data_IF_780281510153
#
_entry.id   IF_780281510153
#
_cell.length_a   1.000
_cell.length_b   1.000
_cell.length_c   1.000
_cell.angle_alpha   90.00
_cell.angle_beta   90.00
_cell.angle_gamma   90.00
#
_symmetry.space_group_name_H-M   'P 1'
#
loop_
_entity.id
_entity.type
_entity.pdbx_description
1 polymer ?
#
# COMPACT_ATOMS: atom_id res chain seq x y z
N UNK A 1 65.61 -39.55 50.04
CA UNK A 1 64.50 -40.49 49.88
C UNK A 1 63.32 -39.86 49.90
N UNK A 2 63.01 -40.29 48.58
CA UNK A 2 61.00 -39.53 47.78
C UNK A 2 60.62 -38.57 48.29
N UNK A 3 59.46 -38.36 48.20
CA UNK A 3 59.20 -38.26 46.05
C UNK A 3 58.19 -36.98 46.24
N UNK A 4 57.82 -36.11 45.17
CA UNK A 4 57.05 -35.02 44.42
C UNK A 4 55.76 -35.84 44.37
N UNK A 5 54.20 -35.32 44.42
CA UNK A 5 53.89 -35.30 43.19
C UNK A 5 52.63 -34.31 43.00
N UNK A 6 52.90 -33.68 41.44
CA UNK A 6 52.29 -32.45 41.55
C UNK A 6 51.28 -32.25 41.67
N UNK A 7 50.47 -31.53 41.51
CA UNK A 7 48.97 -31.05 41.52
C UNK A 7 48.61 -29.83 40.92
N UNK A 8 47.71 -30.17 39.94
CA UNK A 8 47.69 -29.86 38.59
C UNK A 8 46.99 -28.12 38.84
N UNK A 9 47.04 -27.00 38.09
CA UNK A 9 46.35 -25.87 37.40
C UNK A 9 44.81 -26.03 37.05
N UNK A 10 44.01 -26.33 37.70
CA UNK A 10 42.90 -25.69 37.38
C UNK A 10 42.38 -24.49 36.61
N UNK A 11 42.66 -24.04 35.46
CA UNK A 11 42.30 -23.15 34.43
C UNK A 11 40.78 -23.60 34.38
N UNK A 12 39.69 -22.78 35.30
CA UNK A 12 39.01 -22.84 34.86
C UNK A 12 38.46 -21.64 34.13
N UNK A 13 38.30 -21.92 32.97
CA UNK A 13 38.14 -20.88 31.82
C UNK A 13 36.82 -20.74 31.88
N UNK A 14 36.05 -19.53 32.62
CA UNK A 14 34.45 -19.23 32.55
C UNK A 14 34.42 -18.55 31.18
N UNK A 15 33.73 -18.99 30.42
CA UNK A 15 33.03 -18.92 29.23
C UNK A 15 32.11 -17.92 29.48
N UNK A 16 32.63 -16.55 29.67
CA UNK A 16 31.26 -16.08 29.59
C UNK A 16 30.19 -16.20 28.40
N UNK A 17 29.67 -16.81 28.14
CA UNK A 17 28.34 -16.97 26.70
C UNK A 17 27.94 -15.27 27.22
N UNK A 18 28.48 -14.75 26.14
CA UNK A 18 27.73 -13.61 25.43
C UNK A 18 26.55 -14.23 25.01
N UNK A 19 25.66 -13.70 25.90
CA UNK A 19 24.12 -14.02 24.65
C UNK A 19 23.89 -12.74 24.55
N UNK A 20 24.37 -13.05 22.91
CA UNK A 20 23.96 -12.30 21.76
C UNK A 20 21.90 -12.23 21.80
N UNK A 21 21.74 -11.27 22.84
CA UNK A 21 20.06 -10.99 22.72
C UNK A 21 20.07 -10.23 21.32
N UNK A 22 19.65 -10.83 19.89
CA UNK A 22 19.32 -10.20 19.12
C UNK A 22 18.38 -10.04 19.46
N UNK A 23 18.05 -8.03 19.13
CA UNK A 23 17.23 -7.37 19.15
C UNK A 23 16.53 -7.65 18.23
N UNK A 24 14.79 -7.28 18.31
CA UNK A 24 14.29 -8.27 17.56
C UNK A 24 14.50 -7.62 16.05
N UNK A 25 14.68 -8.44 15.15
CA UNK A 25 14.74 -7.33 13.91
C UNK A 25 13.56 -6.83 13.36
N UNK A 26 13.29 -5.91 13.31
CA UNK A 26 11.88 -5.59 12.90
C UNK A 26 12.29 -5.25 11.49
N UNK A 27 11.94 -6.89 10.79
CA UNK A 27 11.74 -6.50 9.53
C UNK A 27 10.62 -5.75 8.77
N UNK A 28 11.69 -4.62 7.84
CA UNK A 28 10.78 -3.87 6.93
C UNK A 28 10.17 -4.57 6.07
N UNK A 29 8.33 -4.12 6.18
CA UNK A 29 7.17 -4.93 6.30
C UNK A 29 7.00 -4.16 4.39
N UNK A 30 7.65 -4.00 3.48
CA UNK A 30 7.48 -4.10 1.65
C UNK A 30 6.55 -4.62 1.19
N UNK A 31 5.07 -4.11 0.42
CA UNK A 31 4.24 -4.67 -0.71
C UNK A 31 5.30 -4.57 -2.16
N UNK A 32 5.59 -6.18 -2.53
CA UNK A 32 6.74 -6.13 -3.57
C UNK A 32 6.43 -5.29 -4.87
N UNK A 33 7.19 -4.93 -5.67
CA UNK A 33 6.96 -4.35 -6.59
C UNK A 33 6.12 -5.61 -7.81
N UNK A 34 5.24 -5.26 -8.39
CA UNK A 34 3.70 -5.67 -8.94
C UNK A 34 2.68 -6.60 -8.04
N UNK A 35 2.76 -5.71 -6.54
CA UNK A 35 1.62 -6.48 -5.98
C UNK A 35 0.68 -5.58 -6.85
N UNK A 36 -0.78 -6.39 -6.39
CA UNK A 36 -1.53 -5.71 -7.68
C UNK A 36 -2.49 -5.19 -5.81
N UNK A 37 -3.07 -4.13 -6.55
CA UNK A 37 -4.09 -3.16 -5.84
C UNK A 37 -5.32 -3.17 -6.58
N UNK A 38 -6.18 -3.38 -5.83
CA UNK A 38 -7.32 -2.72 -6.52
C UNK A 38 -8.53 -1.69 -6.01
N UNK A 39 -8.87 -0.80 -6.40
CA UNK A 39 -9.48 0.61 -5.73
C UNK A 39 -10.93 0.32 -6.84
N UNK A 40 -12.25 -0.12 -5.90
CA UNK A 40 -13.31 -0.48 -6.39
C UNK A 40 -14.30 0.66 -5.51
N UNK A 41 -15.24 1.52 -6.85
CA UNK A 41 -16.03 2.18 -6.06
C UNK A 41 -16.80 1.75 -4.72
N UNK A 42 -17.34 2.33 -3.84
CA UNK A 42 -18.55 2.00 -3.05
C UNK A 42 -19.74 2.38 -3.50
N UNK A 43 -20.87 1.55 -3.06
CA UNK A 43 -22.32 1.66 -4.02
C UNK A 43 -22.89 3.87 -3.99
N UNK A 44 -22.56 4.21 -2.61
CA UNK A 44 -22.81 4.96 -2.54
C UNK A 44 -22.23 6.12 -3.64
N UNK A 45 -20.92 5.96 -4.11
CA UNK A 45 -19.88 6.89 -4.68
C UNK A 45 -20.20 6.16 -6.20
N UNK A 46 -20.50 4.74 -6.47
CA UNK A 46 -21.11 4.41 -7.94
C UNK A 46 -22.04 4.71 -8.41
N UNK A 47 -23.24 4.65 -7.29
CA UNK A 47 -24.79 5.58 -7.22
C UNK A 47 -24.24 7.47 -7.94
N UNK A 48 -23.89 8.29 -7.01
CA UNK A 48 -23.53 9.23 -7.04
C UNK A 48 -22.79 9.79 -8.73
N UNK A 49 -21.84 8.91 -8.78
CA UNK A 49 -20.96 9.14 -10.29
C UNK A 49 -21.97 8.66 -11.17
N UNK A 50 -22.79 7.80 -11.44
CA UNK A 50 -23.99 7.28 -11.94
C UNK A 50 -25.12 8.58 -12.09
N UNK A 51 -25.20 9.27 -11.15
CA UNK A 51 -26.71 9.86 -11.11
C UNK A 51 -25.69 11.22 -11.94
N UNK A 52 -24.76 11.34 -11.95
CA UNK A 52 -24.29 12.77 -12.59
C UNK A 52 -23.52 12.40 -13.88
N UNK A 53 -23.49 11.45 -14.55
CA UNK A 53 -23.28 10.62 -15.46
C UNK A 53 -21.80 10.99 -15.60
N UNK A 54 -21.53 10.30 -14.51
CA UNK A 54 -19.83 10.09 -14.66
C UNK A 54 -19.53 8.48 -14.60
N UNK A 55 -18.64 8.26 -15.82
CA UNK A 55 -17.72 6.96 -15.60
C UNK A 55 -16.42 6.78 -15.14
N UNK A 56 -16.16 5.74 -14.30
CA UNK A 56 -15.00 5.45 -13.90
C UNK A 56 -14.19 4.86 -15.17
N UNK A 57 -13.11 5.77 -15.32
CA UNK A 57 -11.73 4.65 -16.52
C UNK A 57 -10.41 4.46 -15.89
N UNK A 58 -9.33 3.91 -16.34
CA UNK A 58 -8.59 3.39 -15.49
C UNK A 58 -7.36 4.09 -16.29
N UNK A 59 -6.37 4.80 -15.83
CA UNK A 59 -5.40 5.53 -16.88
C UNK A 59 -4.02 4.73 -16.41
N UNK A 60 -3.81 4.19 -17.81
CA UNK A 60 -2.22 3.22 -18.26
C UNK A 60 -1.27 3.51 -17.18
N UNK A 61 -0.19 2.63 -16.85
CA UNK A 61 -0.68 1.00 -16.70
C UNK A 61 -2.06 0.25 -15.98
N UNK A 62 -2.46 0.92 -14.92
CA UNK A 62 -3.79 0.57 -14.45
C UNK A 62 -4.96 0.47 -15.76
N UNK A 63 -5.86 -0.62 -15.16
CA UNK A 63 -6.70 -1.49 -15.82
C UNK A 63 -8.00 -1.76 -15.38
N UNK A 64 -8.74 -1.47 -15.50
CA UNK A 64 -10.29 -1.56 -15.43
C UNK A 64 -10.57 -3.20 -15.34
N UNK A 65 -10.92 -3.76 -14.09
CA UNK A 65 -11.64 -5.17 -14.07
C UNK A 65 -13.20 -5.05 -13.19
N UNK A 66 -13.70 -6.29 -13.68
CA UNK A 66 -14.85 -6.25 -13.06
C UNK A 66 -14.80 -7.43 -11.60
N UNK A 67 -15.20 -6.85 -10.49
CA UNK A 67 -15.32 -7.10 -9.25
C UNK A 67 -16.38 -7.47 -8.82
N UNK A 68 -17.28 -8.41 -8.15
CA UNK A 68 -18.50 -8.02 -7.51
C UNK A 68 -19.49 -7.45 -8.38
N UNK A 69 -19.30 -7.17 -9.81
CA UNK A 69 -20.51 -6.87 -10.43
C UNK A 69 -19.84 -5.25 -10.83
N UNK A 70 -19.23 -4.75 -9.93
CA UNK A 70 -18.25 -3.37 -10.01
C UNK A 70 -17.11 -3.05 -11.15
N UNK A 71 -17.16 -2.20 -11.79
CA UNK A 71 -16.13 -1.62 -12.27
C UNK A 71 -14.64 -0.85 -11.46
N UNK A 72 -13.80 -1.56 -11.26
CA UNK A 72 -12.88 -1.58 -10.41
C UNK A 72 -11.77 -1.38 -11.08
N UNK A 73 -10.78 0.02 -10.52
CA UNK A 73 -9.19 -0.03 -11.08
C UNK A 73 -8.49 -1.28 -10.48
N UNK A 74 -7.57 -1.18 -11.35
CA UNK A 74 -6.38 -2.53 -10.72
C UNK A 74 -5.09 -1.72 -11.59
N UNK A 75 -4.46 -0.93 -10.01
CA UNK A 75 -3.24 -1.22 -10.35
C UNK A 75 -1.77 -1.99 -9.83
N UNK A 76 -0.56 -1.68 -10.04
CA UNK A 76 0.40 -2.41 -9.38
C UNK A 76 1.66 -1.27 -9.07
N UNK A 77 2.15 -2.31 -7.74
CA UNK A 77 3.09 -1.57 -7.11
C UNK A 77 3.95 -1.69 -7.96
N UNK A 78 4.65 -0.49 -8.76
CA UNK A 78 5.73 -0.05 -9.71
C UNK A 78 6.57 -0.13 -8.48
N UNK A 79 7.38 0.51 -7.32
CA UNK A 79 8.60 0.17 -6.98
C UNK A 79 8.13 0.26 -5.52
N UNK A 80 8.57 -0.99 -5.09
CA UNK A 80 8.50 -1.77 -3.64
C UNK A 80 8.67 -0.68 -2.67
N UNK A 81 7.80 0.04 -2.06
CA UNK A 81 8.22 0.99 -1.09
C UNK A 81 8.54 0.60 0.49
N UNK A 82 9.67 0.57 1.23
CA UNK A 82 10.24 0.65 2.54
C UNK A 82 8.89 1.16 3.26
N UNK A 83 8.21 0.72 4.14
CA UNK A 83 7.17 0.71 5.21
C UNK A 83 8.31 0.56 6.56
N UNK A 84 8.89 1.46 7.12
CA UNK A 84 9.37 0.83 8.31
C UNK A 84 8.44 0.25 9.26
N UNK A 85 8.68 -0.44 10.26
CA UNK A 85 7.93 -1.08 11.13
C UNK A 85 7.06 -0.29 12.18
N UNK A 86 7.77 1.20 12.66
CA UNK A 86 7.32 2.57 12.88
C UNK A 86 5.86 3.36 11.85
N UNK A 87 5.92 2.86 10.95
CA UNK A 87 4.75 3.59 10.33
C UNK A 87 5.60 4.66 9.19
N UNK A 88 6.82 5.01 10.04
CA UNK A 88 7.70 5.81 8.86
C UNK A 88 8.35 5.16 8.04
N UNK A 89 8.04 5.90 6.60
CA UNK A 89 8.66 5.36 5.21
C UNK A 89 8.62 6.21 4.29
N UNK A 90 9.04 6.23 3.08
CA UNK A 90 9.18 6.55 1.91
C UNK A 90 8.31 5.12 1.21
N UNK A 91 7.00 6.20 1.00
CA UNK A 91 5.71 5.26 0.58
C UNK A 91 5.88 4.34 -1.34
N UNK A 92 4.86 3.45 -1.31
CA UNK A 92 4.71 2.66 -2.38
C UNK A 92 4.61 3.44 -3.45
N UNK A 93 5.25 3.60 -4.70
CA UNK A 93 4.87 4.38 -5.92
C UNK A 93 3.68 3.10 -6.94
N UNK A 94 2.56 3.37 -7.20
CA UNK A 94 1.71 2.52 -8.22
C UNK A 94 1.84 3.32 -9.68
N UNK A 95 1.95 2.30 -10.57
CA UNK A 95 1.81 2.76 -11.97
C UNK A 95 0.44 3.54 -12.47
N UNK A 96 0.16 4.58 -13.35
CA UNK A 96 -0.70 4.20 -13.80
C UNK A 96 -1.73 5.18 -12.48
N UNK A 97 -3.12 5.22 -12.89
CA UNK A 97 -4.09 5.89 -12.05
C UNK A 97 -5.81 5.83 -12.26
N UNK A 98 -6.34 6.67 -12.09
CA UNK A 98 -8.21 6.53 -12.17
C UNK A 98 -8.02 8.13 -13.02
N UNK A 99 -9.11 7.96 -13.78
CA UNK A 99 -10.28 9.12 -14.28
C UNK A 99 -11.60 8.99 -14.21
N UNK A 100 -12.42 10.19 -14.10
CA UNK A 100 -13.45 10.38 -14.41
C UNK A 100 -13.90 11.22 -15.43
N UNK A 101 -14.82 10.62 -15.89
CA UNK A 101 -15.58 10.69 -17.49
C UNK A 101 -16.63 11.68 -17.91
N UNK A 102 -17.10 12.46 -18.24
CA UNK A 102 -18.62 12.73 -18.07
C UNK A 102 -18.87 13.77 -19.47
N UNK A 103 -19.40 13.36 -20.77
CA UNK A 103 -19.38 13.63 -22.33
C UNK A 103 -17.90 13.38 -22.57
N UNK A 104 -17.31 14.77 -22.73
CA UNK A 104 -16.46 14.98 -23.56
C UNK A 104 -14.89 15.47 -22.17
N UNK A 105 -15.22 15.97 -20.71
CA UNK A 105 -14.41 16.18 -20.02
C UNK A 105 -14.27 14.93 -19.11
N UNK A 106 -12.66 15.19 -18.60
CA UNK A 106 -12.12 13.92 -18.10
C UNK A 106 -11.03 14.96 -16.90
N UNK A 107 -11.48 14.06 -15.84
CA UNK A 107 -10.66 14.44 -14.43
C UNK A 107 -9.97 13.60 -14.67
N UNK A 108 -8.37 13.35 -14.57
CA UNK A 108 -7.36 12.15 -14.15
C UNK A 108 -6.85 12.59 -13.39
N UNK A 109 -6.21 10.98 -12.72
CA UNK A 109 -5.26 10.91 -11.56
C UNK A 109 -4.11 10.01 -11.38
N UNK A 110 -3.20 10.20 -11.88
CA UNK A 110 -2.10 9.92 -12.73
C UNK A 110 -1.05 9.68 -12.10
N UNK A 111 0.08 8.68 -11.74
CA UNK A 111 1.16 8.51 -10.95
C UNK A 111 1.17 8.43 -9.75
N UNK A 112 0.17 7.57 -9.47
CA UNK A 112 -0.97 6.95 -8.09
C UNK A 112 0.71 6.77 -6.90
N UNK A 113 0.47 7.40 -5.83
CA UNK A 113 1.65 7.15 -4.76
C UNK A 113 1.25 7.34 -3.18
N UNK A 114 0.94 6.15 -2.83
CA UNK A 114 0.56 5.94 -1.24
C UNK A 114 2.07 6.19 -0.38
N UNK A 115 2.03 6.83 0.38
CA UNK A 115 2.80 7.28 1.52
C UNK A 115 1.49 6.76 3.17
N UNK A 116 2.54 6.50 4.09
CA UNK A 116 1.75 6.42 5.83
C UNK A 116 2.63 7.88 6.59
N UNK A 117 1.65 8.48 6.80
CA UNK A 117 2.34 9.52 7.73
C UNK A 117 2.06 9.21 9.36
N UNK A 118 2.88 9.55 10.13
CA UNK A 118 3.19 9.53 11.56
C UNK A 118 1.88 9.07 12.02
N UNK A 119 1.21 9.60 12.04
CA UNK A 119 -0.69 9.74 12.32
C UNK A 119 -1.17 8.22 12.11
N UNK A 120 -0.85 7.68 11.07
CA UNK A 120 -1.07 6.25 10.70
C UNK A 120 -1.93 6.35 9.94
N UNK A 121 -1.75 7.50 9.22
CA UNK A 121 -3.05 7.56 7.72
C UNK A 121 -2.38 6.93 6.35
N UNK A 122 -3.10 6.55 5.75
CA UNK A 122 -2.40 6.11 4.56
C UNK A 122 -2.67 7.11 3.57
N UNK A 123 -1.97 8.00 3.07
CA UNK A 123 -2.22 8.71 1.43
C UNK A 123 -2.00 8.66 0.56
N UNK A 124 -3.22 8.43 -0.74
CA UNK A 124 -2.92 8.24 -1.84
C UNK A 124 -2.80 9.56 -2.79
N UNK A 125 -1.71 9.61 -3.09
CA UNK A 125 -1.26 11.26 -3.82
C UNK A 125 -1.29 10.73 -5.18
N UNK A 126 -1.47 11.69 -6.22
CA UNK A 126 -1.39 11.44 -7.30
C UNK A 126 -1.34 12.86 -8.18
N UNK A 127 -0.63 12.90 -9.81
CA UNK A 127 -0.27 13.48 -10.42
C UNK A 127 -1.86 14.44 -11.06
N UNK A 128 -2.22 15.46 -11.25
CA UNK A 128 -3.16 16.07 -11.59
C UNK A 128 -3.00 17.17 -12.23
N UNK A 129 -3.26 17.67 -13.21
CA UNK A 129 -2.46 18.87 -14.56
C UNK A 129 -0.93 18.88 -13.96
N UNK A 130 -0.14 18.13 -13.95
CA UNK A 130 1.16 18.32 -13.72
C UNK A 130 1.34 18.53 -12.26
N UNK A 131 0.49 18.06 -11.16
CA UNK A 131 0.83 18.83 -9.87
C UNK A 131 0.65 17.80 -9.04
N UNK A 132 1.51 17.09 -8.30
CA UNK A 132 0.97 16.40 -7.32
C UNK A 132 0.19 16.50 -6.29
N UNK A 133 -1.15 15.82 -5.85
CA UNK A 133 -2.01 16.30 -5.15
C UNK A 133 -2.31 15.21 -4.10
N UNK A 134 -2.73 14.77 -2.79
CA UNK A 134 -3.35 13.61 -1.92
C UNK A 134 -4.55 13.92 -2.24
N UNK A 135 -4.81 12.77 -3.18
CA UNK A 135 -6.72 12.55 -3.98
C UNK A 135 -6.91 11.52 -2.69
N UNK A 136 -6.58 10.71 -2.15
CA UNK A 136 -7.18 9.47 -1.31
C UNK A 136 -6.64 9.61 0.20
N UNK A 137 -7.14 9.16 1.38
CA UNK A 137 -6.55 9.04 2.55
C UNK A 137 -7.50 7.87 3.62
N UNK A 138 -7.04 6.99 3.77
CA UNK A 138 -7.20 6.34 4.60
C UNK A 138 -6.19 5.74 6.00
N UNK A 139 -7.26 5.46 7.16
CA UNK A 139 -7.01 4.85 8.15
C UNK A 139 -6.23 3.59 8.27
N UNK A 140 -5.04 3.87 8.44
CA UNK A 140 -4.18 2.00 8.57
C UNK A 140 -4.09 0.93 8.97
N UNK A 141 -5.60 1.13 10.25
CA UNK A 141 -5.52 0.32 11.21
C UNK A 141 -6.22 -1.21 10.44
N UNK A 142 -6.37 -1.15 8.87
CA UNK A 142 -6.45 -2.53 8.67
C UNK A 142 -5.86 -3.26 7.45
N UNK A 143 -4.48 -2.12 7.48
CA UNK A 143 -3.61 -2.51 6.80
C UNK A 143 -2.50 -3.44 7.66
N UNK A 144 -2.58 -5.29 6.94
CA UNK A 144 -1.92 -6.11 7.78
C UNK A 144 -1.13 -6.45 6.89
N UNK A 145 0.73 -5.80 7.48
CA UNK A 145 1.77 -6.05 7.23
C UNK A 145 2.04 -7.79 7.87
N UNK A 146 2.42 -8.06 7.24
CA UNK A 146 3.62 -9.16 7.64
C UNK A 146 4.59 -9.38 7.15
N UNK A 147 5.94 -10.17 7.47
CA UNK A 147 7.23 -10.45 7.03
C UNK A 147 7.13 -10.67 5.58
N UNK A 148 5.77 -11.86 5.31
CA UNK A 148 5.95 -12.46 4.22
C UNK A 148 4.49 -12.26 3.64
N UNK A 149 3.73 -11.09 3.73
CA UNK A 149 2.31 -11.15 3.49
C UNK A 149 1.67 -9.57 3.54
N UNK A 150 1.74 -8.95 2.41
CA UNK A 150 1.28 -7.87 2.54
C UNK A 150 -0.53 -8.26 2.15
N UNK A 151 -1.48 -8.02 3.14
CA UNK A 151 -3.33 -8.31 3.01
C UNK A 151 -3.70 -7.14 3.60
N UNK A 152 -4.88 -6.92 2.51
CA UNK A 152 -5.29 -5.91 3.01
C UNK A 152 -6.78 -5.45 2.52
N UNK A 153 -7.84 -5.76 2.64
CA UNK A 153 -9.47 -5.96 2.37
C UNK A 153 -10.36 -4.64 3.17
N UNK A 154 -10.92 -4.42 2.02
CA UNK A 154 -12.01 -3.29 2.54
C UNK A 154 -11.01 -2.06 3.14
N UNK A 155 -10.11 -1.58 2.72
CA UNK A 155 -9.66 -0.59 3.53
C UNK A 155 -10.59 0.54 2.70
N UNK A 156 -10.90 1.63 3.67
CA UNK A 156 -11.94 2.70 2.94
C UNK A 156 -10.63 3.99 2.63
N UNK A 157 -11.23 4.06 1.37
CA UNK A 157 -10.63 5.14 0.98
C UNK A 157 -11.37 6.45 0.58
N UNK A 158 -11.04 7.13 1.33
CA UNK A 158 -11.93 8.57 1.51
C UNK A 158 -11.52 9.75 0.77
N UNK A 159 -12.24 10.30 -0.40
CA UNK A 159 -11.81 11.54 -0.98
C UNK A 159 -10.97 12.85 -0.06
N UNK A 160 -10.23 13.34 -0.83
CA UNK A 160 -9.33 14.54 -0.30
C UNK A 160 -10.15 15.78 -0.43
N UNK A 161 -10.22 16.99 0.75
CA UNK A 161 -10.49 18.35 0.00
C UNK A 161 -9.81 18.38 -1.86
N UNK A 162 -8.31 18.01 -1.76
CA UNK A 162 -7.99 18.70 -3.07
C UNK A 162 -8.86 17.58 -4.11
N UNK A 163 -8.93 16.85 -3.78
CA UNK A 163 -9.55 15.44 -4.71
C UNK A 163 -10.84 15.82 -5.06
N UNK A 164 -11.39 16.36 -4.08
CA UNK A 164 -12.70 16.70 -4.23
C UNK A 164 -12.57 18.30 -5.25
N UNK A 165 -11.50 18.97 -4.90
CA UNK A 165 -12.02 20.49 -5.46
C UNK A 165 -11.27 20.09 -7.10
N UNK A 166 -10.67 19.07 -7.43
CA UNK A 166 -10.25 18.89 -8.40
C UNK A 166 -11.51 18.37 -9.55
N UNK A 167 -12.38 17.69 -9.04
CA UNK A 167 -13.40 16.73 -9.59
C UNK A 167 -14.32 18.12 -9.79
N UNK A 168 -14.63 19.05 -8.61
CA UNK A 168 -15.59 20.69 -9.15
C UNK A 168 -14.71 20.88 -9.76
N UNK A 169 -13.23 21.32 -10.22
CA UNK A 169 -12.78 22.13 -11.30
C UNK A 169 -13.22 21.58 -12.14
N UNK A 170 -12.58 20.41 -12.52
CA UNK A 170 -13.35 19.58 -13.95
C UNK A 170 -14.98 19.48 -14.42
N UNK A 171 -15.77 19.44 -13.09
CA UNK A 171 -17.25 19.43 -13.72
C UNK A 171 -18.06 20.36 -13.07
N UNK A 172 -17.87 21.80 -12.72
CA UNK A 172 -18.17 22.52 -11.91
C UNK A 172 -18.67 22.75 -10.90
N UNK A 173 -18.99 21.07 -10.30
CA UNK A 173 -19.39 20.56 -9.15
C UNK A 173 -19.09 19.54 -8.79
N UNK A 174 -18.58 19.24 -7.54
CA UNK A 174 -17.75 17.70 -7.42
C UNK A 174 -18.99 16.76 -7.44
N UNK A 175 -18.88 15.78 -7.89
CA UNK A 175 -20.12 14.79 -7.85
C UNK A 175 -20.07 13.77 -6.67
N UNK A 176 -18.85 14.46 -5.66
CA UNK A 176 -18.28 13.17 -4.03
C UNK A 176 -17.82 14.57 -3.86
N UNK A 177 -18.68 14.46 -2.74
CA UNK A 177 -17.83 15.44 -1.36
C UNK A 177 -16.62 14.89 -0.65
N UNK A 178 -15.43 16.15 -0.43
CA UNK A 178 -14.68 15.82 0.25
C UNK A 178 -14.95 14.84 1.73
N UNK A 179 -13.96 14.20 2.04
CA UNK A 179 -14.49 12.68 3.48
C UNK A 179 -15.20 11.65 2.75
N UNK A 180 -15.97 11.58 1.47
CA UNK A 180 -16.73 10.54 1.52
C UNK A 180 -15.80 9.36 0.65
N UNK A 181 -16.50 8.13 0.86
CA UNK A 181 -15.75 6.80 1.12
C UNK A 181 -16.01 7.26 -0.21
N UNK A 182 -14.83 7.06 -1.35
CA UNK A 182 -14.90 7.18 -2.77
C UNK A 182 -14.51 5.55 -2.93
N UNK A 183 -13.55 5.03 -2.54
CA UNK A 183 -13.27 3.23 -2.80
C UNK A 183 -13.24 2.79 -1.28
N UNK A 184 -13.50 1.41 -1.70
CA UNK A 184 -12.87 0.25 -0.97
C UNK A 184 -11.24 -0.05 -1.79
N UNK A 185 -10.14 -0.11 -1.08
CA UNK A 185 -8.93 -0.49 -1.54
C UNK A 185 -9.03 -1.95 -1.15
N UNK A 186 -8.32 -2.57 -1.80
CA UNK A 186 -7.57 -4.25 -1.46
C UNK A 186 -6.26 -4.57 -2.24
N UNK A 187 -5.54 -5.41 -1.29
CA UNK A 187 -4.25 -5.90 -1.86
C UNK A 187 -4.04 -7.25 -1.22
N UNK A 188 -3.26 -8.32 -1.65
CA UNK A 188 -3.08 -9.29 -1.22
C UNK A 188 -2.22 -10.13 -2.01
N UNK A 189 -0.97 -10.14 -1.39
CA UNK A 189 0.25 -11.18 -2.12
C UNK A 189 0.98 -11.72 -1.17
N UNK A 190 1.09 -13.23 -0.74
CA UNK A 190 1.84 -14.08 -0.88
C UNK A 190 3.04 -14.54 -1.05
N UNK A 191 4.46 -13.73 -0.12
CA UNK A 191 5.80 -13.24 -0.43
C UNK A 191 6.29 -15.19 -0.76
N UNK A 192 5.94 -15.56 0.19
CA UNK A 192 6.38 -17.09 0.40
C UNK A 192 6.26 -18.15 -0.86
N UNK A 193 4.79 -17.69 -1.36
CA UNK A 193 4.77 -18.56 -2.61
C UNK A 193 5.30 -18.13 -3.77
N UNK A 194 5.85 -16.98 -4.13
CA UNK A 194 6.41 -16.05 -5.13
C UNK A 194 7.99 -16.68 -5.45
N UNK A 195 8.45 -17.43 -4.11
CA UNK A 195 9.76 -17.64 -4.28
C UNK A 195 9.76 -19.27 -4.73
N UNK A 196 8.91 -19.92 -4.06
CA UNK A 196 8.59 -21.14 -4.09
C UNK A 196 8.21 -21.53 -5.65
N UNK A 197 7.87 -20.63 -6.61
CA UNK A 197 7.53 -20.86 -7.79
C UNK A 197 8.52 -20.29 -8.98
N UNK A 198 9.47 -19.98 -8.34
CA UNK A 198 10.18 -19.53 -9.10
C UNK A 198 11.83 -21.06 -8.76
N UNK A 199 11.39 -21.58 -7.83
CA UNK A 199 12.58 -22.64 -7.64
C UNK A 199 11.69 -24.37 -7.34
N UNK A 200 10.05 -24.22 -8.37
CA UNK A 200 9.61 -25.40 -8.87
C UNK A 200 10.34 -26.16 -10.05
N UNK A 201 10.73 -27.57 -9.86
CA UNK A 201 11.23 -28.24 -10.70
C UNK A 201 11.04 -28.26 -12.37
N UNK A 202 12.07 -27.97 -13.45
CA UNK A 202 11.72 -28.29 -14.82
C UNK A 202 12.11 -30.00 -14.59
#
# INVERSE_FOLDING_TARGET
MTRHPLRALALAVTSLTAVATSAPQTADAAAPAGTPVTLCPTDAAAAALRDARIRLTAVAPSTLVTEGGRACVRTSVETAGRINPDLSGRGAAGGGGFAFHRGQRRVAFEDLAASVTPDRNMITSAVHHGRRIDVLTSPTARLKLYLTKVSAEDIPMNLTPAGADALAAGFTTSPLPAGTRVFTGSTGVDVLEQVTGLLGPR
#
